data_IF_861422595506
#
_entry.id   IF_861422595506
#
_cell.length_a   1.000
_cell.length_b   1.000
_cell.length_c   1.000
_cell.angle_alpha   90.00
_cell.angle_beta   90.00
_cell.angle_gamma   90.00
#
_symmetry.space_group_name_H-M   'P 1'
#
loop_
_entity.id
_entity.type
_entity.pdbx_description
1 polymer ?
#
# COMPACT_ATOMS: atom_id res chain seq x y z
N UNK A 1 -5.21 2.18 6.79
CA UNK A 1 -6.74 1.73 6.55
C UNK A 1 -6.96 0.13 5.96
N UNK A 2 -7.66 -0.43 6.64
CA UNK A 2 -7.14 -2.02 5.80
C UNK A 2 -8.06 -2.20 4.97
N UNK A 3 -8.43 -2.69 3.71
CA UNK A 3 -9.44 -2.80 2.71
C UNK A 3 -9.48 -4.35 2.33
N UNK A 4 -10.70 -4.94 2.32
CA UNK A 4 -11.17 -6.35 1.97
C UNK A 4 -11.09 -5.89 0.19
N UNK A 5 -10.12 -7.16 -0.41
CA UNK A 5 -9.74 -6.90 -2.15
C UNK A 5 -8.77 -7.66 -2.29
N UNK A 6 -9.82 -9.45 -2.03
CA UNK A 6 -8.95 -10.58 -2.33
C UNK A 6 -7.92 -10.46 -4.02
N UNK A 7 -8.79 -10.23 -5.12
CA UNK A 7 -8.09 -9.75 -6.07
C UNK A 7 -7.04 -8.82 -6.56
N UNK A 8 -6.91 -8.02 -5.39
CA UNK A 8 -6.46 -6.90 -5.94
C UNK A 8 -4.40 -7.68 -4.59
N UNK A 9 -5.45 -8.04 -3.32
CA UNK A 9 -4.00 -8.75 -2.68
C UNK A 9 -3.01 -9.73 -3.64
N UNK A 10 -3.78 -10.61 -4.17
CA UNK A 10 -3.62 -11.69 -4.77
C UNK A 10 -1.87 -11.73 -6.06
N UNK A 11 -2.40 -10.47 -6.26
CA UNK A 11 -1.32 -9.75 -7.40
C UNK A 11 -0.92 -8.34 -7.47
N UNK A 12 -1.02 -8.26 -6.14
CA UNK A 12 -0.21 -6.75 -5.88
C UNK A 12 1.45 -7.15 -5.17
N UNK A 13 2.33 -6.35 -5.82
CA UNK A 13 3.63 -5.84 -6.15
C UNK A 13 4.09 -4.69 -5.01
N UNK A 14 5.14 -4.95 -4.80
CA UNK A 14 5.73 -3.79 -4.01
C UNK A 14 6.26 -2.79 -4.73
N UNK A 15 5.73 -1.36 -4.43
CA UNK A 15 6.00 -0.44 -5.20
C UNK A 15 4.71 -0.30 -6.17
N UNK A 16 3.48 -0.74 -5.87
CA UNK A 16 2.10 -0.31 -6.95
C UNK A 16 1.44 0.25 -5.95
N UNK A 17 -0.09 0.75 -6.31
CA UNK A 17 -0.79 1.98 -5.38
C UNK A 17 -2.36 1.23 -6.34
N UNK A 18 -2.91 1.93 -5.37
CA UNK A 18 -4.46 1.52 -5.66
C UNK A 18 -5.36 3.24 -5.96
N UNK A 19 -6.08 3.57 -6.75
CA UNK A 19 -6.67 4.43 -6.63
C UNK A 19 -8.20 4.14 -5.88
N UNK A 20 -8.65 5.42 -5.15
CA UNK A 20 -9.70 5.33 -4.22
C UNK A 20 -10.56 6.40 -4.61
N UNK A 21 -12.20 6.03 -5.32
CA UNK A 21 -13.14 6.99 -5.39
C UNK A 21 -13.20 7.47 -3.91
N UNK A 22 -13.05 9.37 -3.73
CA UNK A 22 -13.96 9.66 -2.66
C UNK A 22 -15.42 10.43 -2.96
N UNK A 23 -15.93 10.74 -2.32
CA UNK A 23 -17.86 10.87 -2.51
C UNK A 23 -17.19 12.47 -2.71
N UNK A 24 -18.43 12.90 -3.73
CA UNK A 24 -17.86 14.45 -4.13
C UNK A 24 -16.58 15.04 -4.45
N UNK A 25 -15.91 14.09 -4.78
CA UNK A 25 -14.69 14.55 -5.94
C UNK A 25 -14.64 13.73 -7.10
N UNK A 26 -14.18 14.33 -8.06
CA UNK A 26 -14.08 14.36 -8.90
C UNK A 26 -13.16 13.32 -9.55
N UNK A 27 -11.89 13.60 -9.04
CA UNK A 27 -10.65 12.63 -8.98
C UNK A 27 -10.81 11.50 -8.02
N UNK A 28 -10.20 10.32 -8.27
CA UNK A 28 -9.55 9.51 -7.36
C UNK A 28 -8.12 9.75 -6.69
N UNK A 29 -8.27 9.47 -5.72
CA UNK A 29 -6.76 9.34 -4.67
C UNK A 29 -5.94 8.58 -4.75
N UNK A 30 -4.47 8.71 -5.54
CA UNK A 30 -3.90 6.78 -5.55
C UNK A 30 -3.19 7.21 -3.98
N UNK A 31 -3.14 5.68 -3.46
CA UNK A 31 -2.55 5.39 -2.32
C UNK A 31 -1.33 4.15 -2.50
N UNK A 32 -0.39 4.14 -2.13
CA UNK A 32 0.63 3.67 -2.04
C UNK A 32 0.42 1.85 -1.62
N UNK A 33 -0.10 0.74 -2.13
CA UNK A 33 -0.19 -0.64 -1.18
C UNK A 33 1.08 -0.55 0.13
N UNK A 34 0.48 -0.22 1.00
CA UNK A 34 1.62 -0.39 2.12
C UNK A 34 1.89 -1.57 2.74
N UNK A 35 0.54 -2.56 2.37
CA UNK A 35 0.81 -4.13 3.19
C UNK A 35 -0.07 -4.98 2.71
N UNK A 36 0.03 -5.88 2.55
CA UNK A 36 -0.95 -7.28 1.91
C UNK A 36 -0.51 -8.61 2.84
N UNK A 37 -2.23 -8.90 3.24
CA UNK A 37 -1.96 -10.40 3.49
C UNK A 37 -3.21 -11.00 2.65
N UNK A 38 -2.44 -12.24 2.89
CA UNK A 38 -3.33 -13.13 1.99
C UNK A 38 -3.79 -14.34 3.09
N UNK A 39 -5.19 -14.14 3.29
CA UNK A 39 -5.79 -14.84 4.23
C UNK A 39 -5.86 -16.40 3.79
N UNK A 40 -5.99 -17.69 4.33
CA UNK A 40 -6.16 -19.37 4.28
C UNK A 40 -7.98 -19.31 3.37
N UNK A 41 -8.64 -18.15 4.07
CA UNK A 41 -9.77 -18.19 3.23
C UNK A 41 -9.76 -16.73 2.04
N UNK A 42 -9.59 -16.95 0.98
CA UNK A 42 -9.71 -15.91 -0.21
C UNK A 42 -10.16 -14.80 0.44
N UNK A 43 -12.09 -14.99 0.50
CA UNK A 43 -12.69 -13.46 1.07
C UNK A 43 -12.01 -12.89 2.08
N UNK A 44 -10.79 -13.42 2.79
CA UNK A 44 -10.60 -12.52 3.82
C UNK A 44 -9.20 -12.02 3.92
N UNK A 45 -8.38 -11.87 2.57
CA UNK A 45 -7.42 -11.35 1.66
C UNK A 45 -7.93 -9.60 1.79
N UNK A 46 -6.50 -9.14 2.32
CA UNK A 46 -6.76 -7.31 2.44
C UNK A 46 -5.35 -6.77 1.87
N UNK A 47 -5.71 -5.63 1.54
CA UNK A 47 -4.37 -4.57 1.51
C UNK A 47 -4.69 -3.55 2.15
N UNK A 48 -3.38 -2.74 2.89
CA UNK A 48 -3.46 -1.75 3.31
C UNK A 48 -3.19 -0.93 2.77
N UNK A 49 -4.09 0.79 2.98
CA UNK A 49 -3.33 2.01 2.24
C UNK A 49 -2.60 2.62 3.82
N UNK A 50 -2.22 3.21 3.93
CA UNK A 50 -1.47 4.52 4.75
C UNK A 50 -1.33 5.82 3.93
N UNK A 51 -1.91 6.70 4.86
CA UNK A 51 -2.08 8.24 4.72
C UNK A 51 -2.05 8.97 5.41
N UNK A 52 -1.66 10.27 5.73
CA UNK A 52 -2.33 11.20 6.05
C UNK A 52 -3.16 12.40 5.50
N UNK A 53 -3.84 12.80 6.88
CA UNK A 53 -5.16 13.55 6.28
C UNK A 53 -4.48 15.11 6.32
N UNK A 54 -4.58 15.62 5.29
CA UNK A 54 -4.07 17.02 4.26
C UNK A 54 -5.23 17.58 3.47
N UNK A 55 -6.12 16.64 3.23
CA UNK A 55 -7.16 17.51 2.44
C UNK A 55 -8.51 17.04 2.49
N UNK A 56 -9.78 17.35 1.86
CA UNK A 56 -11.15 16.55 1.36
C UNK A 56 -10.67 15.01 1.18
N UNK A 57 -10.48 14.44 0.26
CA UNK A 57 -10.13 13.10 0.01
C UNK A 57 -9.63 12.29 1.36
N UNK A 58 -8.68 12.66 2.06
CA UNK A 58 -8.31 11.77 2.87
C UNK A 58 -8.72 12.24 4.16
N UNK A 59 -9.55 13.11 4.25
CA UNK A 59 -10.91 13.72 5.70
C UNK A 59 -11.76 12.66 5.50
N UNK A 60 -12.51 12.43 4.20
CA UNK A 60 -13.42 11.39 4.01
C UNK A 60 -12.72 10.08 4.14
N UNK A 61 -11.75 9.53 3.97
CA UNK A 61 -11.04 8.66 4.31
C UNK A 61 -11.63 8.00 5.15
N UNK A 62 -10.81 8.97 6.38
CA UNK A 62 -10.41 9.27 7.81
C UNK A 62 -11.61 8.38 8.13
N UNK A 63 -12.88 9.56 7.83
CA UNK A 63 -14.35 8.73 8.86
C UNK A 63 -15.02 7.83 8.26
N UNK A 64 -14.15 6.61 7.10
CA UNK A 64 -14.80 5.11 6.93
C UNK A 64 -14.22 4.75 8.18
N UNK A 65 -15.90 3.63 8.67
CA UNK A 65 -15.83 3.07 9.51
C UNK A 65 -15.66 1.64 9.11
N UNK A 66 -15.47 0.06 9.60
CA UNK A 66 -15.60 -1.01 9.36
C UNK A 66 -16.73 -1.08 9.00
N UNK A 67 -16.95 -1.98 7.43
CA UNK A 67 -18.62 -2.27 6.82
C UNK A 67 -18.45 -1.74 5.61
N UNK A 68 -17.94 -0.11 5.67
CA UNK A 68 -18.28 0.57 4.94
C UNK A 68 -17.39 0.22 3.10
N UNK A 69 -18.23 0.60 2.33
CA UNK A 69 -17.44 0.22 1.00
C UNK A 69 -16.63 1.45 0.89
N UNK A 70 -15.95 1.58 0.15
CA UNK A 70 -15.12 2.06 -1.10
C UNK A 70 -14.64 1.93 -2.15
N UNK A 71 -15.12 2.08 -3.52
CA UNK A 71 -14.81 1.97 -4.75
C UNK A 71 -13.04 2.50 -4.79
N UNK A 72 -12.56 1.54 -5.15
CA UNK A 72 -10.67 1.54 -5.75
C UNK A 72 -11.03 0.54 -6.62
N UNK A 73 -9.85 0.93 -7.30
CA UNK A 73 -8.95 0.50 -8.44
C UNK A 73 -7.78 0.04 -8.62
N UNK A 74 -7.44 -1.07 -8.84
CA UNK A 74 -6.02 -1.52 -8.45
C UNK A 74 -5.77 -3.17 -9.11
N UNK A 75 -4.37 -3.50 -8.53
CA UNK A 75 -3.04 -2.75 -8.44
C UNK A 75 -2.74 -2.09 -9.94
N UNK A 76 -2.03 -0.54 -9.18
CA UNK A 76 -1.83 0.23 -11.15
C UNK A 76 -0.53 0.15 -10.39
N UNK A 77 0.56 0.45 -11.53
CA UNK A 77 1.77 0.51 -11.69
C UNK A 77 2.66 -0.38 -11.61
N UNK A 78 4.28 -0.52 -12.21
CA UNK A 78 4.84 -1.33 -12.33
C UNK A 78 6.18 -1.80 -10.75
N UNK A 79 5.59 -1.47 -10.39
CA UNK A 79 6.46 -1.96 -8.46
C UNK A 79 7.58 -1.74 -8.71
N UNK A 80 8.65 -1.77 -7.62
CA UNK A 80 9.71 -1.94 -7.52
C UNK A 80 10.34 -2.91 -8.60
N UNK A 81 12.33 -2.55 -8.75
CA UNK A 81 12.68 -3.94 -9.46
C UNK A 81 13.87 -4.41 -8.16
N UNK A 82 13.69 -4.91 -7.89
CA UNK A 82 14.87 -5.46 -7.14
C UNK A 82 15.69 -6.61 -7.53
N UNK A 83 16.79 -6.45 -8.35
CA UNK A 83 17.54 -7.24 -8.64
C UNK A 83 17.86 -8.81 -8.32
N UNK A 84 17.67 -9.76 -7.97
CA UNK A 84 18.36 -11.14 -7.76
C UNK A 84 19.30 -11.39 -6.75
N UNK A 85 20.45 -10.68 -7.78
CA UNK A 85 21.72 -10.72 -7.10
C UNK A 85 22.01 -9.36 -6.09
N UNK A 86 20.93 -8.65 -5.65
CA UNK A 86 21.49 -7.83 -4.55
C UNK A 86 21.15 -8.68 -3.33
N UNK A 87 21.83 -8.05 -1.96
CA UNK A 87 21.97 -8.90 -0.75
C UNK A 87 21.82 -7.64 -0.19
N UNK A 88 21.84 -6.63 0.21
CA UNK A 88 21.52 -5.42 0.87
C UNK A 88 21.03 -4.43 0.09
N UNK A 89 19.89 -4.13 0.72
CA UNK A 89 18.73 -2.97 0.72
C UNK A 89 18.98 -2.01 1.51
N UNK A 90 19.00 -0.64 0.81
CA UNK A 90 18.97 0.68 1.77
C UNK A 90 17.73 1.31 1.27
N UNK A 91 16.60 1.35 2.08
CA UNK A 91 15.70 2.01 2.04
C UNK A 91 16.13 3.46 2.72
N UNK A 92 15.56 4.01 1.90
CA UNK A 92 15.11 5.90 2.28
C UNK A 92 14.05 6.72 2.66
N UNK A 93 12.85 6.79 3.59
CA UNK A 93 11.69 7.46 3.34
C UNK A 93 11.58 8.49 3.70
N UNK A 94 10.91 9.51 3.65
CA UNK A 94 10.60 10.62 4.48
C UNK A 94 8.85 10.88 4.36
N UNK A 95 8.55 11.19 5.57
CA UNK A 95 7.69 10.77 5.87
C UNK A 95 5.96 9.99 5.79
N UNK A 96 5.29 10.46 4.87
CA UNK A 96 4.03 9.33 4.17
C UNK A 96 4.97 8.52 3.40
N UNK A 97 6.04 8.81 2.59
CA UNK A 97 6.41 8.05 1.94
C UNK A 97 7.59 6.45 2.30
N UNK A 98 7.34 6.24 3.16
CA UNK A 98 7.17 5.08 4.19
C UNK A 98 6.79 4.38 3.45
N UNK A 99 5.56 4.63 3.30
CA UNK A 99 3.90 3.87 2.92
C UNK A 99 4.37 2.29 2.09
N UNK A 100 5.42 2.61 0.56
CA UNK A 100 5.47 1.81 -0.42
C UNK A 100 6.56 0.97 0.30
N UNK A 101 7.43 1.52 0.68
CA UNK A 101 9.11 0.64 1.27
C UNK A 101 8.53 -0.46 2.42
N UNK A 102 7.54 -0.33 3.42
CA UNK A 102 6.85 -1.10 4.07
C UNK A 102 6.69 -2.84 3.91
N UNK A 103 6.34 -2.64 2.42
CA UNK A 103 5.60 -3.71 1.71
C UNK A 103 6.93 -4.03 1.07
N UNK A 104 7.80 -3.27 0.47
CA UNK A 104 8.76 -3.85 -0.19
C UNK A 104 9.72 -4.45 0.49
N UNK A 105 10.08 -3.80 1.88
CA UNK A 105 11.19 -4.32 3.24
C UNK A 105 10.62 -5.90 3.63
N UNK A 106 8.94 -6.00 3.79
CA UNK A 106 8.45 -7.50 4.23
C UNK A 106 8.87 -8.43 3.20
N UNK A 107 8.25 -7.96 2.21
CA UNK A 107 8.95 -8.69 1.07
C UNK A 107 10.24 -9.47 0.66
N UNK A 108 10.95 -8.41 0.91
CA UNK A 108 12.37 -8.67 0.49
C UNK A 108 13.21 -9.13 1.99
N UNK A 109 12.67 -9.22 3.10
CA UNK A 109 13.44 -9.27 4.19
C UNK A 109 13.77 -10.79 4.19
N UNK A 110 13.19 -11.99 3.76
CA UNK A 110 13.60 -13.16 3.87
C UNK A 110 15.02 -13.26 2.95
N UNK A 111 15.40 -13.00 2.55
CA UNK A 111 16.06 -13.01 1.15
C UNK A 111 17.75 -11.72 1.64
N UNK A 112 17.46 -10.73 1.75
CA UNK A 112 18.08 -9.55 1.83
C UNK A 112 17.98 -9.01 3.06
N UNK A 113 19.25 -8.37 3.37
CA UNK A 113 19.43 -7.67 4.31
C UNK A 113 18.88 -6.03 4.20
N UNK A 114 18.30 -5.50 4.98
CA UNK A 114 17.64 -4.62 5.25
C UNK A 114 18.11 -3.56 5.50
N UNK A 115 18.47 -2.29 5.43
CA UNK A 115 18.32 -1.08 6.77
C UNK A 115 17.39 0.41 5.75
N UNK A 116 16.94 0.44 6.99
CA UNK A 116 15.79 1.53 6.60
C UNK A 116 16.52 2.70 6.79
N UNK A 117 16.63 3.89 6.54
CA UNK A 117 16.83 5.18 7.12
C UNK A 117 15.71 5.99 6.82
N UNK A 118 14.70 6.79 7.98
CA UNK A 118 13.78 7.35 7.95
C UNK A 118 13.73 8.72 8.48
N UNK A 119 13.27 10.12 7.92
CA UNK A 119 13.06 11.12 8.71
C UNK A 119 11.76 11.50 8.48
N UNK A 120 11.45 12.48 9.69
CA UNK A 120 9.89 13.32 9.83
C UNK A 120 10.25 14.18 10.04
#
# INVERSE_FOLDING_TARGET
>A
MWLEAPDIAAIAQPGQFITVRCEGLALRRPFSIHQVVIASEAKQSQVAILFKVVGKGTLWLAQRQRGDKVDILGPLGNGFSVGPRLRNLLLVAGGIGIAPLVFLARSASPQHAITLIYGA
#
